data_IF_579734444157
#
_entry.id   IF_579734444157
#
_cell.length_a   1.000
_cell.length_b   1.000
_cell.length_c   1.000
_cell.angle_alpha   90.00
_cell.angle_beta   90.00
_cell.angle_gamma   90.00
#
_symmetry.space_group_name_H-M   'P 1'
#
loop_
_entity.id
_entity.type
_entity.pdbx_description
1 polymer ?
#
# COMPACT_ATOMS: atom_id res chain seq x y z
N UNK A 1 10.15 12.43 -4.69
CA UNK A 1 9.07 12.45 -4.68
C UNK A 1 8.35 11.62 -6.05
N UNK A 2 8.77 11.78 -7.29
CA UNK A 2 7.71 11.39 -8.18
C UNK A 2 7.63 9.68 -8.24
N UNK A 3 9.18 9.02 -7.83
CA UNK A 3 9.87 7.69 -7.92
C UNK A 3 8.73 7.04 -6.45
N UNK A 4 8.94 7.82 -5.15
CA UNK A 4 8.42 7.50 -4.06
C UNK A 4 6.67 7.36 -4.07
N UNK A 5 6.48 8.53 -4.78
CA UNK A 5 4.67 8.53 -5.27
C UNK A 5 4.47 7.43 -5.74
N UNK A 6 5.19 6.89 -6.93
CA UNK A 6 4.94 5.75 -7.37
C UNK A 6 4.98 4.27 -6.93
N UNK A 7 5.62 4.52 -5.58
CA UNK A 7 6.08 3.46 -4.59
C UNK A 7 5.03 3.25 -3.66
N UNK A 8 4.59 4.50 -2.81
CA UNK A 8 3.28 4.39 -2.40
C UNK A 8 1.82 4.02 -2.84
N UNK A 9 2.02 4.29 -4.05
CA UNK A 9 0.57 3.34 -4.85
C UNK A 9 0.50 2.34 -5.34
N UNK A 10 1.80 1.72 -5.70
CA UNK A 10 2.22 0.08 -6.14
C UNK A 10 2.03 -0.36 -4.98
N UNK A 11 2.19 -0.11 -3.26
CA UNK A 11 2.08 -0.41 -2.12
C UNK A 11 0.65 -0.45 -2.08
N UNK A 12 -0.54 -0.14 -2.42
CA UNK A 12 -1.49 -0.15 -2.65
C UNK A 12 -2.30 -0.84 -3.56
N UNK A 13 -1.33 -1.29 -4.14
CA UNK A 13 -1.34 -1.80 -6.02
C UNK A 13 -1.57 -3.22 -6.43
N UNK A 14 -0.34 -3.73 -5.50
CA UNK A 14 0.26 -4.67 -5.61
C UNK A 14 1.28 -5.33 -4.90
N UNK A 15 0.84 -6.57 -4.15
CA UNK A 15 1.67 -7.44 -3.36
C UNK A 15 2.41 -7.87 -4.51
N UNK A 16 3.50 -7.69 -3.69
CA UNK A 16 5.09 -8.08 -4.46
C UNK A 16 5.47 -7.82 -6.18
N UNK A 17 6.78 -7.45 -5.92
CA UNK A 17 7.59 -7.19 -7.62
C UNK A 17 7.32 -5.92 -7.73
N UNK A 18 8.30 -4.44 -7.52
CA UNK A 18 8.77 -4.42 -9.28
C UNK A 18 10.43 -3.61 -8.90
N UNK A 19 11.13 -4.46 -9.51
CA UNK A 19 12.87 -4.10 -9.77
C UNK A 19 13.12 -3.78 -11.20
N UNK A 20 13.34 -3.11 -11.89
CA UNK A 20 13.97 -1.94 -12.70
C UNK A 20 14.38 -0.46 -12.88
N UNK A 21 15.68 -0.80 -12.32
CA UNK A 21 16.49 0.71 -12.95
C UNK A 21 17.11 -0.02 -13.99
N UNK A 22 17.38 1.17 -15.26
CA UNK A 22 18.39 0.92 -16.36
C UNK A 22 19.83 1.35 -15.99
N UNK A 23 20.43 0.51 -16.59
CA UNK A 23 21.87 1.36 -16.80
C UNK A 23 22.14 2.08 -18.07
N UNK A 24 22.69 2.78 -18.32
CA UNK A 24 22.91 3.24 -19.87
C UNK A 24 24.62 3.73 -19.97
N UNK A 25 25.74 3.05 -20.92
CA UNK A 25 26.81 2.91 -21.19
C UNK A 25 26.49 3.16 -22.63
N UNK A 26 27.53 4.16 -22.93
CA UNK A 26 27.57 4.88 -23.97
C UNK A 26 28.82 3.65 -25.48
N UNK A 27 28.39 3.56 -26.38
CA UNK A 27 29.62 2.98 -27.04
C UNK A 27 29.05 3.22 -28.68
N UNK A 28 30.06 3.53 -29.76
CA UNK A 28 30.04 3.91 -30.74
C UNK A 28 29.32 3.22 -31.78
N UNK A 29 28.78 4.48 -32.62
CA UNK A 29 27.72 3.79 -34.09
C UNK A 29 29.11 2.96 -35.01
N UNK A 30 28.21 1.71 -35.65
CA UNK A 30 28.99 1.08 -36.52
C UNK A 30 28.36 1.13 -37.82
N UNK A 31 29.03 1.24 -38.96
CA UNK A 31 28.75 1.78 -40.61
C UNK A 31 27.76 0.69 -41.13
N UNK A 32 26.93 1.28 -41.88
CA UNK A 32 25.70 0.70 -42.66
C UNK A 32 26.27 -0.01 -43.41
N UNK A 33 26.07 -1.48 -43.08
CA UNK A 33 25.73 -2.53 -43.78
C UNK A 33 24.45 -3.37 -43.87
N UNK A 34 23.79 -3.31 -45.28
CA UNK A 34 22.28 -3.25 -45.77
C UNK A 34 21.99 -5.05 -45.03
N UNK A 35 21.50 -5.14 -43.76
CA UNK A 35 21.39 -6.69 -43.41
C UNK A 35 19.38 -6.18 -43.51
N UNK A 36 18.79 -7.05 -43.63
CA UNK A 36 17.28 -7.19 -43.75
C UNK A 36 16.90 -7.51 -41.90
N UNK A 37 16.64 -5.91 -41.55
CA UNK A 37 16.18 -6.09 -39.92
C UNK A 37 15.49 -7.03 -39.08
N UNK A 38 15.25 -7.26 -38.66
CA UNK A 38 14.29 -7.81 -37.22
C UNK A 38 13.84 -6.93 -36.22
N UNK A 39 13.33 -6.39 -35.82
CA UNK A 39 13.12 -5.84 -34.90
C UNK A 39 12.69 -5.71 -33.83
N UNK A 40 11.71 -7.21 -33.59
CA UNK A 40 11.07 -8.33 -32.50
C UNK A 40 9.74 -6.70 -31.96
N UNK A 41 9.22 -7.40 -30.39
CA UNK A 41 8.26 -6.55 -29.93
C UNK A 41 8.92 -5.49 -29.42
N UNK A 42 8.91 -3.97 -29.85
CA UNK A 42 9.81 -2.61 -29.30
C UNK A 42 9.13 -2.61 -27.82
N UNK A 43 10.17 -1.79 -27.16
CA UNK A 43 10.24 -1.26 -25.22
C UNK A 43 9.05 -0.23 -25.40
N UNK A 44 8.29 0.06 -25.13
CA UNK A 44 7.89 1.26 -24.97
C UNK A 44 8.41 2.34 -23.88
N UNK A 45 8.88 3.61 -24.41
CA UNK A 45 9.88 4.57 -23.79
C UNK A 45 8.97 5.82 -22.89
N UNK A 46 7.93 6.07 -23.48
CA UNK A 46 6.68 7.05 -23.12
C UNK A 46 5.44 6.67 -23.70
N UNK A 47 4.48 6.35 -23.20
CA UNK A 47 2.99 6.46 -23.50
C UNK A 47 2.81 8.05 -24.53
N UNK A 48 2.06 7.56 -25.72
CA UNK A 48 1.53 8.56 -26.21
C UNK A 48 -0.17 9.40 -25.44
N UNK A 49 -0.11 10.71 -25.17
CA UNK A 49 -1.46 10.95 -24.42
C UNK A 49 -2.54 11.74 -25.21
N UNK A 50 -2.90 12.95 -25.06
CA UNK A 50 -4.17 13.36 -26.10
C UNK A 50 -3.16 14.67 -26.51
N UNK A 51 -2.17 15.01 -25.99
CA UNK A 51 -1.58 16.26 -26.11
C UNK A 51 -0.24 16.10 -26.12
N UNK A 52 0.70 14.94 -25.81
CA UNK A 52 2.06 14.53 -25.85
C UNK A 52 2.01 13.38 -26.78
N UNK A 53 3.04 13.21 -27.77
CA UNK A 53 3.62 11.93 -28.51
C UNK A 53 4.41 11.11 -27.60
N UNK A 54 4.12 9.75 -27.99
CA UNK A 54 4.70 8.98 -27.14
C UNK A 54 5.84 7.96 -27.83
N UNK A 55 6.46 7.53 -27.64
CA UNK A 55 8.03 6.82 -27.96
C UNK A 55 8.20 5.45 -27.80
N UNK A 56 8.46 4.69 -29.37
CA UNK A 56 8.63 3.08 -28.74
C UNK A 56 10.24 2.79 -29.27
N UNK A 57 10.66 2.26 -28.37
CA UNK A 57 12.06 1.85 -28.83
C UNK A 57 11.99 0.49 -29.35
N UNK A 58 13.07 0.47 -30.37
CA UNK A 58 13.20 -1.04 -30.95
C UNK A 58 14.51 -1.65 -31.43
N UNK A 59 15.47 -2.08 -31.14
CA UNK A 59 16.20 -2.83 -31.48
C UNK A 59 16.40 -4.21 -31.94
N UNK A 60 17.19 -4.10 -33.39
CA UNK A 60 17.30 -5.32 -34.08
C UNK A 60 18.16 -6.79 -33.53
N UNK A 61 17.13 -7.61 -33.44
CA UNK A 61 17.99 -8.68 -32.97
C UNK A 61 18.89 -9.53 -33.46
N UNK A 62 19.45 -8.48 -34.78
CA UNK A 62 19.87 -9.56 -35.79
C UNK A 62 21.60 -9.07 -35.64
N UNK A 63 21.55 -6.84 -36.12
CA UNK A 63 22.63 -6.29 -36.11
C UNK A 63 22.83 -5.36 -34.90
N UNK A 64 21.68 -5.42 -34.16
CA UNK A 64 21.66 -4.58 -32.91
C UNK A 64 21.76 -3.01 -33.14
N UNK A 65 20.86 -3.13 -34.97
CA UNK A 65 20.83 -1.40 -34.79
C UNK A 65 19.59 -1.08 -33.72
N UNK A 66 19.26 0.18 -33.73
CA UNK A 66 18.22 0.42 -33.20
C UNK A 66 17.56 1.87 -33.66
N UNK A 67 16.35 1.69 -33.60
CA UNK A 67 15.34 2.81 -33.58
C UNK A 67 14.42 3.36 -32.96
N UNK A 68 13.87 4.55 -32.83
CA UNK A 68 12.97 5.23 -31.71
C UNK A 68 11.53 5.80 -32.87
N UNK A 69 10.57 4.90 -33.06
CA UNK A 69 9.56 5.44 -33.29
C UNK A 69 8.44 6.02 -32.22
N UNK A 70 8.15 7.41 -32.87
CA UNK A 70 7.21 8.22 -32.56
C UNK A 70 5.67 7.83 -32.49
N UNK A 71 5.45 7.44 -31.00
CA UNK A 71 3.48 7.37 -31.13
C UNK A 71 3.14 8.49 -31.34
N UNK A 72 2.09 8.69 -32.20
CA UNK A 72 1.02 9.80 -32.57
C UNK A 72 0.24 10.08 -31.45
N UNK A 73 0.36 11.21 -30.96
CA UNK A 73 -1.14 11.38 -29.80
C UNK A 73 -2.42 11.39 -30.28
N UNK A 74 -3.60 11.67 -29.15
CA UNK A 74 -4.44 11.25 -29.95
C UNK A 74 -5.29 12.48 -29.58
N UNK A 75 -6.18 13.30 -30.68
CA UNK A 75 -6.80 14.69 -30.47
C UNK A 75 -8.42 14.20 -29.73
N UNK A 76 -8.50 12.85 -29.40
CA UNK A 76 -9.84 12.69 -29.00
C UNK A 76 -9.43 11.95 -27.42
N UNK A 77 -10.54 12.63 -26.59
CA UNK A 77 -10.60 11.90 -25.23
C UNK A 77 -11.11 10.40 -25.08
N UNK A 78 -10.39 9.41 -24.70
CA UNK A 78 -11.39 8.38 -24.54
C UNK A 78 -11.71 8.37 -22.75
N UNK A 79 -12.61 9.06 -22.46
CA UNK A 79 -13.09 9.14 -20.59
C UNK A 79 -13.43 7.89 -20.35
N UNK A 80 -13.39 7.60 -19.53
CA UNK A 80 -13.81 5.93 -18.54
C UNK A 80 -15.41 6.46 -18.53
N UNK A 81 -15.82 4.97 -19.00
CA UNK A 81 -17.13 5.09 -18.59
C UNK A 81 -17.54 4.99 -16.59
N UNK A 82 -16.87 4.63 -16.20
CA UNK A 82 -16.84 5.54 -14.31
C UNK A 82 -16.38 6.54 -13.98
N UNK A 83 -17.48 7.49 -13.04
CA UNK A 83 -17.27 8.40 -12.63
C UNK A 83 -17.25 8.26 -11.19
N UNK A 84 -16.62 9.82 -10.82
CA UNK A 84 -16.46 9.63 -9.27
C UNK A 84 -17.21 11.03 -8.79
N UNK A 85 -17.95 11.10 -7.43
CA UNK A 85 -17.91 12.14 -6.97
C UNK A 85 -16.61 13.16 -6.56
N UNK A 86 -16.08 14.64 -7.25
CA UNK A 86 -15.31 15.26 -7.14
C UNK A 86 -16.13 16.28 -5.94
N UNK A 87 -16.84 16.95 -6.18
CA UNK A 87 -18.09 17.84 -4.91
C UNK A 87 -18.84 17.10 -4.56
N UNK A 88 -19.01 17.11 -3.44
CA UNK A 88 -20.53 16.70 -2.67
C UNK A 88 -21.46 18.28 -2.86
N UNK A 89 -22.70 17.09 -3.51
CA UNK A 89 -23.86 18.10 -4.02
C UNK A 89 -24.73 18.46 -2.51
N UNK A 90 -25.44 19.38 -2.16
CA UNK A 90 -26.42 20.12 -1.18
C UNK A 90 -27.35 20.47 -1.05
N UNK A 91 -28.25 20.52 -0.36
CA UNK A 91 -29.58 21.04 -0.76
C UNK A 91 -29.58 22.77 -1.45
N UNK A 92 -28.42 23.42 -1.65
CA UNK A 92 -28.47 24.35 -2.32
C UNK A 92 -27.88 24.60 -3.72
N UNK A 93 -26.70 23.66 -3.52
CA UNK A 93 -26.00 23.82 -5.02
C UNK A 93 -25.92 21.98 -5.39
N UNK A 94 -25.82 21.79 -6.96
CA UNK A 94 -25.39 20.95 -7.29
C UNK A 94 -24.20 20.36 -7.08
N UNK A 95 -23.34 18.92 -6.77
CA UNK A 95 -22.15 18.69 -6.77
C UNK A 95 -21.45 18.17 -8.14
N UNK A 96 -20.10 18.27 -8.04
CA UNK A 96 -19.74 17.58 -9.32
C UNK A 96 -19.22 15.60 -9.48
N UNK A 97 -19.55 15.09 -10.37
CA UNK A 97 -19.16 13.96 -10.58
C UNK A 97 -17.53 14.37 -11.57
N UNK A 98 -16.73 13.35 -11.95
CA UNK A 98 -15.64 13.60 -12.27
C UNK A 98 -15.48 12.28 -13.12
N UNK A 99 -15.05 11.75 -14.76
CA UNK A 99 -14.71 10.92 -15.20
C UNK A 99 -13.37 11.30 -15.87
N UNK A 100 -12.28 10.44 -16.01
CA UNK A 100 -11.04 10.61 -16.55
C UNK A 100 -10.57 10.35 -17.97
N UNK A 101 -10.10 10.74 -18.42
CA UNK A 101 -9.72 10.00 -19.66
C UNK A 101 -8.57 9.10 -19.70
N UNK A 102 -8.53 7.68 -20.13
CA UNK A 102 -7.56 6.35 -19.67
C UNK A 102 -6.36 7.30 -20.76
N UNK A 103 -6.12 8.05 -21.28
CA UNK A 103 -4.97 8.36 -22.09
C UNK A 103 -4.03 9.56 -22.08
N UNK A 104 -4.81 10.32 -21.00
CA UNK A 104 -3.89 11.89 -20.86
C UNK A 104 -4.76 12.36 -19.67
N UNK A 105 -5.62 11.72 -18.63
CA UNK A 105 -6.10 12.49 -17.44
C UNK A 105 -6.88 13.41 -17.62
N UNK A 106 -7.37 14.06 -18.31
CA UNK A 106 -8.51 15.03 -18.70
C UNK A 106 -9.32 14.51 -17.83
N UNK A 107 -9.86 15.56 -17.47
CA UNK A 107 -11.49 15.75 -16.52
C UNK A 107 -12.63 16.23 -17.33
N UNK A 108 -13.43 15.23 -17.13
CA UNK A 108 -15.01 15.77 -17.36
C UNK A 108 -15.80 16.21 -16.19
N UNK A 109 -16.16 17.21 -15.98
CA UNK A 109 -17.06 17.10 -14.63
C UNK A 109 -18.34 17.12 -15.27
N UNK A 110 -18.98 17.00 -14.29
CA UNK A 110 -20.72 16.42 -14.46
C UNK A 110 -21.78 16.19 -13.75
N UNK A 111 -22.32 17.62 -13.68
CA UNK A 111 -23.72 17.99 -12.38
C UNK A 111 -24.27 16.70 -11.58
N UNK A 112 -23.72 16.53 -10.43
CA UNK A 112 -24.34 15.68 -9.57
C UNK A 112 -25.72 15.98 -9.00
N UNK A 113 -26.66 14.91 -9.25
CA UNK A 113 -27.79 15.09 -8.52
C UNK A 113 -27.88 15.25 -6.84
N UNK A 114 -28.64 15.83 -5.91
CA UNK A 114 -28.52 16.35 -4.50
C UNK A 114 -29.81 14.83 -4.20
N UNK A 115 -30.25 14.54 -4.97
CA UNK A 115 -31.53 13.43 -4.46
C UNK A 115 -30.96 12.16 -4.48
N UNK A 116 -30.24 11.90 -5.79
CA UNK A 116 -29.86 10.30 -5.67
C UNK A 116 -28.43 10.50 -4.78
N UNK A 117 -27.24 11.13 -4.59
CA UNK A 117 -26.68 11.72 -3.33
C UNK A 117 -26.88 11.50 -2.48
N UNK A 118 -28.01 11.84 -1.71
CA UNK A 118 -28.16 11.82 -0.12
C UNK A 118 -28.72 10.23 -0.88
N UNK A 119 -29.83 9.86 -1.26
CA UNK A 119 -30.29 8.13 -0.84
C UNK A 119 -28.98 7.43 -0.44
N UNK A 120 -27.78 7.80 -1.42
CA UNK A 120 -26.55 6.80 -0.92
C UNK A 120 -25.93 6.71 0.04
N UNK A 121 -25.48 8.91 0.30
CA UNK A 121 -25.01 8.37 1.50
C UNK A 121 -25.93 8.52 2.93
N UNK A 122 -27.02 8.84 3.07
CA UNK A 122 -28.19 7.99 4.26
C UNK A 122 -27.82 6.84 4.36
N UNK A 123 -27.75 6.02 3.28
CA UNK A 123 -27.84 4.07 3.74
C UNK A 123 -26.21 4.05 3.97
N UNK A 124 -25.03 4.80 3.34
CA UNK A 124 -24.27 4.58 3.82
C UNK A 124 -23.77 4.84 5.46
N UNK A 125 -24.14 5.70 5.67
CA UNK A 125 -24.33 6.72 7.44
C UNK A 125 -25.16 5.45 8.31
N UNK A 126 -26.20 5.08 7.59
CA UNK A 126 -27.21 4.11 8.41
C UNK A 126 -26.47 3.07 8.04
N UNK A 127 -25.64 2.26 7.45
CA UNK A 127 -25.27 1.32 7.65
C UNK A 127 -23.77 1.31 8.51
N UNK A 128 -22.83 2.83 8.58
CA UNK A 128 -22.07 2.64 10.21
C UNK A 128 -22.85 2.74 11.42
N UNK A 129 -23.84 3.30 11.17
CA UNK A 129 -24.86 3.53 12.53
C UNK A 129 -25.21 2.46 12.89
N UNK A 130 -25.44 1.16 12.00
CA UNK A 130 -26.24 -0.07 12.58
C UNK A 130 -25.40 -1.07 13.38
N UNK A 131 -24.25 -0.63 13.42
CA UNK A 131 -22.75 -1.27 14.55
C UNK A 131 -23.57 -1.16 16.05
N UNK A 132 -23.67 -2.06 16.95
CA UNK A 132 -23.68 -1.84 18.47
C UNK A 132 -22.24 -2.47 19.20
N UNK A 133 -22.12 -1.78 20.07
CA UNK A 133 -20.54 -2.38 20.49
C UNK A 133 -20.20 -3.54 21.20
N UNK A 134 -21.46 -4.22 21.37
CA UNK A 134 -21.40 -5.58 20.87
C UNK A 134 -21.00 -6.66 20.06
N UNK A 135 -20.98 -6.23 19.16
CA UNK A 135 -20.81 -6.55 17.40
C UNK A 135 -18.88 -7.22 17.46
N UNK A 136 -18.52 -6.60 18.18
CA UNK A 136 -16.65 -7.43 17.85
C UNK A 136 -16.62 -7.92 19.52
N UNK A 137 -17.69 -8.73 20.50
CA UNK A 137 -17.25 -8.60 21.65
C UNK A 137 -17.83 -7.90 22.73
N UNK A 138 -18.31 -8.34 24.24
CA UNK A 138 -18.63 -7.53 25.11
C UNK A 138 -17.25 -7.13 25.79
N UNK A 139 -16.19 -7.45 25.24
CA UNK A 139 -15.00 -7.47 25.68
C UNK A 139 -13.94 -5.73 25.70
N UNK A 140 -13.83 -5.70 26.75
CA UNK A 140 -12.56 -4.28 26.48
C UNK A 140 -11.44 -4.97 25.72
N UNK A 141 -11.55 -3.32 25.12
CA UNK A 141 -10.00 -3.42 24.70
C UNK A 141 -8.74 -3.52 25.76
N UNK A 142 -8.02 -3.76 25.69
CA UNK A 142 -7.31 -3.44 26.80
C UNK A 142 -5.71 -2.97 26.49
N UNK A 143 -5.60 -2.02 27.39
CA UNK A 143 -4.45 -0.94 27.30
C UNK A 143 -3.30 -1.86 27.79
N UNK A 144 -2.04 -1.29 26.81
CA UNK A 144 -1.43 -2.12 26.91
C UNK A 144 0.26 -1.42 28.13
N UNK A 145 1.15 -2.12 28.83
CA UNK A 145 1.74 -1.56 29.86
C UNK A 145 2.39 -0.75 29.04
N UNK A 146 2.30 0.93 29.86
CA UNK A 146 3.37 1.85 29.63
C UNK A 146 4.52 2.04 29.99
N UNK A 147 5.19 1.29 31.02
CA UNK A 147 6.48 0.87 31.85
C UNK A 147 7.60 -0.18 30.94
N UNK A 148 6.72 -0.94 30.36
CA UNK A 148 7.59 -1.94 29.76
C UNK A 148 8.81 -1.53 29.45
N UNK A 149 8.57 -0.54 28.22
CA UNK A 149 10.20 -0.15 27.79
C UNK A 149 9.80 1.09 27.67
N UNK A 150 11.11 1.95 27.76
CA UNK A 150 11.36 3.87 27.05
C UNK A 150 10.74 4.47 26.55
N UNK A 151 9.51 5.86 27.11
CA UNK A 151 9.36 6.17 25.94
C UNK A 151 9.58 6.71 24.91
N UNK A 152 8.95 6.62 23.74
CA UNK A 152 9.83 6.55 22.15
C UNK A 152 10.15 7.88 22.22
N UNK A 153 11.25 7.54 21.40
CA UNK A 153 12.03 9.23 21.32
C UNK A 153 11.45 10.38 20.15
N UNK A 154 10.65 9.39 19.59
CA UNK A 154 9.75 10.35 18.52
C UNK A 154 8.17 9.41 18.48
N UNK A 155 7.24 9.92 18.11
CA UNK A 155 5.56 9.85 18.05
C UNK A 155 4.66 10.77 17.39
N UNK A 156 3.64 10.08 16.74
CA UNK A 156 2.68 10.60 16.38
C UNK A 156 2.33 12.04 16.76
N UNK A 157 1.91 12.81 16.24
CA UNK A 157 1.30 14.70 16.94
C UNK A 157 -0.47 14.51 16.66
N UNK A 158 -0.51 14.27 18.23
CA UNK A 158 -1.41 14.01 18.79
C UNK A 158 -2.88 15.14 17.51
N UNK A 159 -4.13 14.50 17.51
CA UNK A 159 -5.44 15.73 17.09
C UNK A 159 -4.86 15.99 15.36
N UNK A 160 -3.72 15.16 14.74
CA UNK A 160 -3.16 15.25 13.24
C UNK A 160 -3.77 13.96 12.50
N UNK A 161 -4.55 14.11 11.71
CA UNK A 161 -4.99 13.44 10.71
C UNK A 161 -4.87 13.53 9.34
N UNK A 162 -5.03 13.10 7.84
CA UNK A 162 -3.89 11.98 8.44
C UNK A 162 -2.83 11.87 8.74
N UNK A 163 -1.53 10.83 9.51
CA UNK A 163 -0.43 10.82 9.51
C UNK A 163 0.22 9.28 9.28
N UNK A 164 -0.16 8.55 8.98
CA UNK A 164 0.04 6.90 8.06
C UNK A 164 -0.07 7.05 6.79
N UNK A 165 1.66 6.94 6.24
CA UNK A 165 1.78 6.81 4.72
C UNK A 165 2.07 8.42 4.36
N UNK A 166 1.18 9.50 4.64
CA UNK A 166 1.25 10.85 4.31
C UNK A 166 0.74 11.48 5.52
N UNK A 167 1.50 12.50 5.49
CA UNK A 167 0.33 13.13 6.42
C UNK A 167 -0.45 14.78 5.70
N UNK A 168 -1.15 16.01 6.07
CA UNK A 168 -1.50 16.70 5.55
C UNK A 168 -0.99 17.36 4.44
N UNK A 169 0.46 17.80 4.88
CA UNK A 169 1.01 18.93 3.80
C UNK A 169 1.44 17.94 2.62
N UNK A 170 1.81 16.00 2.94
CA UNK A 170 1.78 15.16 1.86
C UNK A 170 0.98 15.30 1.09
N UNK A 171 -0.47 14.74 1.61
CA UNK A 171 -2.11 15.21 0.81
C UNK A 171 -1.67 15.95 0.27
N UNK A 172 -1.38 17.43 0.00
CA UNK A 172 -1.50 18.50 -1.14
C UNK A 172 -1.06 17.96 -2.03
N UNK A 173 0.47 17.54 -2.21
CA UNK A 173 1.28 17.09 -2.88
C UNK A 173 0.70 15.81 -4.17
N UNK A 174 0.23 15.01 -3.52
CA UNK A 174 -0.50 13.73 -3.90
C UNK A 174 -1.81 14.32 -4.46
N UNK A 175 -2.68 15.34 -4.06
CA UNK A 175 -3.78 16.10 -4.82
C UNK A 175 -3.20 16.62 -6.28
N UNK A 176 -2.09 17.26 -6.01
CA UNK A 176 -1.77 17.76 -7.42
C UNK A 176 -1.04 17.22 -8.47
N UNK A 177 -0.21 15.51 -7.83
CA UNK A 177 -0.13 15.03 -8.22
C UNK A 177 -1.33 13.95 -8.88
N UNK A 178 -2.58 14.00 -8.40
CA UNK A 178 -3.12 13.14 -9.16
C UNK A 178 -3.68 12.74 -10.66
N UNK A 179 -3.56 14.17 -11.13
CA UNK A 179 -3.81 14.65 -12.95
C UNK A 179 -2.22 13.94 -13.66
N UNK A 180 -1.37 13.80 -12.65
CA UNK A 180 0.02 13.30 -13.59
C UNK A 180 -0.26 11.63 -13.94
N UNK A 181 0.07 11.95 -15.73
CA UNK A 181 0.24 10.50 -16.10
C UNK A 181 1.01 9.52 -15.50
N UNK A 182 1.42 9.55 -15.15
CA UNK A 182 2.44 8.36 -14.14
C UNK A 182 1.60 7.78 -13.01
N UNK A 183 0.37 8.17 -12.94
CA UNK A 183 -0.24 7.77 -11.92
C UNK A 183 -1.79 7.36 -11.90
N UNK A 184 -2.25 7.62 -13.66
CA UNK A 184 -3.24 6.86 -14.10
C UNK A 184 -3.85 5.61 -14.28
N UNK A 185 -3.13 4.88 -13.82
CA UNK A 185 -3.82 3.29 -13.70
C UNK A 185 -4.38 2.90 -12.39
N UNK A 186 -3.47 3.78 -11.25
CA UNK A 186 -3.92 3.74 -10.00
C UNK A 186 -5.01 4.61 -9.87
N UNK A 187 -5.26 5.91 -10.47
CA UNK A 187 -6.34 6.65 -10.42
C UNK A 187 -7.78 6.14 -10.24
N UNK A 188 -7.28 5.30 -12.02
CA UNK A 188 -8.44 4.50 -12.49
C UNK A 188 -8.44 3.32 -11.56
N UNK A 189 -7.97 2.37 -10.67
CA UNK A 189 -8.29 1.44 -10.45
C UNK A 189 -8.66 1.96 -8.62
N UNK A 190 -8.58 3.14 -8.21
CA UNK A 190 -9.07 3.88 -7.39
C UNK A 190 -10.29 4.39 -7.27
N UNK A 191 -11.01 4.76 -8.31
CA UNK A 191 -12.33 5.33 -8.98
C UNK A 191 -12.94 4.06 -9.53
N UNK A 192 -12.40 3.29 -9.89
CA UNK A 192 -13.33 1.94 -10.15
C UNK A 192 -13.80 1.30 -8.37
N UNK A 193 -13.17 1.48 -7.42
CA UNK A 193 -13.28 0.83 -6.07
C UNK A 193 -13.92 1.72 -5.20
N UNK A 194 -14.33 3.03 -5.57
CA UNK A 194 -15.48 4.08 -5.74
C UNK A 194 -16.74 3.92 -5.89
N UNK A 195 -16.59 2.85 -6.99
CA UNK A 195 -17.97 3.09 -7.75
C UNK A 195 -18.46 1.61 -6.94
N UNK A 196 -17.98 0.65 -6.55
CA UNK A 196 -18.26 -0.34 -6.51
C UNK A 196 -19.03 -0.84 -5.34
N UNK A 197 -20.19 -1.23 -5.19
CA UNK A 197 -21.34 -1.42 -4.58
C UNK A 197 -21.29 -2.67 -3.20
N UNK A 198 -20.03 -2.40 -2.64
CA UNK A 198 -19.71 -3.40 -1.96
C UNK A 198 -20.52 -2.81 -0.44
N UNK A 199 -20.09 -3.89 0.51
CA UNK A 199 -20.90 -3.60 1.94
C UNK A 199 -19.85 -4.11 2.82
N UNK A 200 -18.85 -4.78 2.42
CA UNK A 200 -17.87 -5.76 3.42
C UNK A 200 -18.09 -7.19 3.97
N UNK A 201 -19.74 -7.43 3.76
CA UNK A 201 -19.85 -8.74 4.59
C UNK A 201 -19.19 -9.70 3.63
N UNK A 202 -18.46 -10.55 4.60
CA UNK A 202 -18.17 -11.97 3.66
C UNK A 202 -19.31 -13.09 4.05
N UNK A 203 -19.48 -14.14 3.37
CA UNK A 203 -20.34 -15.47 3.39
C UNK A 203 -18.89 -16.43 4.40
N UNK A 204 -19.96 -17.58 5.23
CA UNK A 204 -18.59 -18.17 5.63
C UNK A 204 -17.80 -18.84 5.28
N UNK A 205 -16.56 -19.16 5.56
CA UNK A 205 -15.72 -19.83 5.26
C UNK A 205 -16.02 -21.21 4.52
N UNK A 206 -15.53 -21.84 3.26
CA UNK A 206 -15.94 -23.27 3.04
C UNK A 206 -14.81 -23.94 4.04
N UNK A 207 -15.63 -25.09 4.58
CA UNK A 207 -15.10 -26.21 5.08
C UNK A 207 -13.73 -26.42 5.07
N UNK A 208 -12.81 -25.96 5.70
CA UNK A 208 -11.24 -25.97 5.81
C UNK A 208 -10.43 -25.01 4.63
N UNK A 209 -11.10 -24.16 4.50
CA UNK A 209 -10.71 -23.24 3.52
C UNK A 209 -11.03 -21.20 4.32
N UNK A 210 -10.78 -20.47 3.91
CA UNK A 210 -10.75 -19.25 4.26
C UNK A 210 -11.91 -18.18 3.55
N UNK A 211 -12.00 -16.87 3.95
CA UNK A 211 -12.97 -16.21 3.11
C UNK A 211 -11.74 -15.05 2.34
N UNK A 212 -10.70 -14.94 2.95
CA UNK A 212 -9.69 -13.76 2.40
C UNK A 212 -9.28 -14.16 1.49
N UNK A 213 -8.68 -15.23 0.76
CA UNK A 213 -8.52 -15.68 -0.64
C UNK A 213 -10.00 -15.38 -1.30
N UNK A 214 -11.26 -16.06 -1.07
CA UNK A 214 -12.30 -16.22 -1.64
C UNK A 214 -12.76 -14.94 -1.97
N UNK A 215 -12.42 -13.60 -2.44
CA UNK A 215 -12.38 -12.33 -2.78
C UNK A 215 -12.79 -11.31 -1.28
N UNK A 216 -12.44 -12.26 0.38
CA UNK A 216 -11.84 -10.87 1.36
C UNK A 216 -10.62 -9.94 0.74
N UNK A 217 -9.87 -10.12 0.15
CA UNK A 217 -8.55 -9.41 -0.36
C UNK A 217 -8.82 -7.89 -1.01
N UNK A 218 -9.71 -8.11 -1.94
CA UNK A 218 -10.24 -7.71 -3.03
C UNK A 218 -11.42 -6.38 -2.44
N UNK A 219 -12.00 -6.78 -1.41
CA UNK A 219 -13.04 -6.18 -0.65
C UNK A 219 -12.32 -5.12 0.16
N UNK A 220 -11.24 -5.93 0.82
CA UNK A 220 -10.48 -4.99 1.82
C UNK A 220 -9.46 -3.92 1.16
N UNK A 221 -9.28 -4.52 0.09
CA UNK A 221 -8.74 -3.21 -0.52
C UNK A 221 -9.54 -1.79 -1.60
N UNK A 222 -10.86 -2.84 -1.75
CA UNK A 222 -12.35 -1.34 -1.78
C UNK A 222 -11.93 -0.82 -0.61
N UNK A 223 -12.26 -1.18 0.67
CA UNK A 223 -12.38 -0.18 1.71
C UNK A 223 -10.86 0.77 1.55
N UNK A 224 -9.52 0.08 1.76
CA UNK A 224 -8.67 1.29 1.67
C UNK A 224 -9.02 2.49 0.39
N UNK A 225 -9.13 1.51 -0.62
CA UNK A 225 -9.00 2.23 -1.95
C UNK A 225 -10.68 4.01 -1.73
N UNK A 226 -11.69 3.46 -0.91
CA UNK A 226 -12.33 4.30 -0.73
C UNK A 226 -12.25 5.64 0.21
N UNK A 227 -11.44 4.82 1.38
CA UNK A 227 -10.68 5.92 2.26
C UNK A 227 -9.64 6.97 1.44
N UNK A 228 -8.93 6.81 0.79
CA UNK A 228 -8.19 7.02 -0.40
C UNK A 228 -8.55 8.15 -1.11
N UNK A 229 -9.87 7.63 -1.97
CA UNK A 229 -10.60 8.64 -2.41
C UNK A 229 -11.28 9.73 -1.43
N UNK A 230 -11.75 8.99 -0.35
CA UNK A 230 -12.15 10.22 0.39
C UNK A 230 -11.16 11.21 0.65
N UNK A 231 -9.98 10.85 1.09
CA UNK A 231 -8.20 11.62 1.19
C UNK A 231 -8.88 12.55 -0.10
N UNK A 232 -8.23 12.10 -1.27
CA UNK A 232 -7.94 12.99 -2.54
C UNK A 232 -9.41 13.87 -2.51
N UNK A 233 -10.54 13.69 -2.65
CA UNK A 233 -11.73 14.25 -3.39
C UNK A 233 -12.72 15.13 -2.06
N UNK A 234 -12.40 14.76 -0.16
CA UNK A 234 -12.82 15.11 0.60
C UNK A 234 -14.51 14.90 0.63
N UNK A 235 -14.82 14.12 -0.08
CA UNK A 235 -16.50 12.98 -0.57
C UNK A 235 -16.88 12.23 0.76
N UNK A 236 -17.46 12.92 1.51
CA UNK A 236 -17.44 11.76 3.22
C UNK A 236 -18.27 10.73 2.75
N UNK A 237 -19.33 10.79 1.51
CA UNK A 237 -19.67 9.08 1.11
C UNK A 237 -18.96 8.09 1.38
N UNK A 238 -17.49 8.36 0.72
CA UNK A 238 -16.14 7.26 0.33
C UNK A 238 -15.85 6.86 1.57
N UNK A 239 -15.78 7.84 2.45
CA UNK A 239 -15.50 7.59 4.05
C UNK A 239 -16.02 6.41 4.98
N UNK A 240 -17.60 7.38 4.78
CA UNK A 240 -18.66 6.04 5.20
C UNK A 240 -18.88 4.51 4.99
N UNK A 241 -18.75 4.72 3.86
CA UNK A 241 -18.46 3.29 2.95
C UNK A 241 -17.30 2.57 3.02
N UNK A 242 -16.07 3.13 3.03
CA UNK A 242 -14.99 2.79 3.84
C UNK A 242 -15.18 2.07 4.90
N UNK A 243 -16.00 2.95 5.95
CA UNK A 243 -15.56 2.39 7.50
C UNK A 243 -16.57 1.52 7.48
N UNK A 244 -17.87 1.31 7.20
CA UNK A 244 -19.17 0.12 6.46
C UNK A 244 -18.00 -0.94 6.24
N UNK A 245 -17.47 -0.98 5.22
CA UNK A 245 -16.68 -2.45 4.77
C UNK A 245 -15.88 -2.69 5.76
N UNK A 246 -14.88 -1.84 6.11
CA UNK A 246 -14.20 -2.26 6.91
C UNK A 246 -14.20 -2.88 8.44
N UNK A 247 -15.34 -2.42 9.17
CA UNK A 247 -15.96 -2.71 10.09
C UNK A 247 -16.97 -4.15 9.80
N UNK A 248 -17.53 -4.38 8.62
CA UNK A 248 -18.06 -5.76 8.10
C UNK A 248 -17.48 -6.58 8.00
N UNK A 249 -16.19 -6.70 7.61
CA UNK A 249 -15.05 -7.43 6.97
C UNK A 249 -14.52 -7.77 8.37
N UNK A 250 -13.88 -6.35 9.30
CA UNK A 250 -13.33 -7.26 10.49
C UNK A 250 -14.49 -8.10 11.38
N UNK A 251 -15.60 -7.94 11.14
CA UNK A 251 -16.77 -8.55 11.98
C UNK A 251 -16.54 -10.32 10.92
N UNK A 252 -16.52 -10.60 9.83
CA UNK A 252 -17.06 -11.62 8.77
C UNK A 252 -15.82 -11.91 8.29
N UNK A 253 -14.68 -11.80 7.95
CA UNK A 253 -13.18 -12.21 7.79
C UNK A 253 -12.78 -13.70 8.51
N UNK A 254 -12.98 -14.65 8.23
CA UNK A 254 -12.39 -15.68 8.02
C UNK A 254 -10.86 -16.62 7.42
N UNK A 255 -9.69 -15.63 8.28
CA UNK A 255 -8.46 -16.09 8.08
C UNK A 255 -7.81 -17.21 8.12
N UNK A 256 -8.38 -18.14 8.89
CA UNK A 256 -8.25 -19.60 9.42
C UNK A 256 -8.03 -20.87 7.92
N UNK A 257 -6.74 -21.37 8.26
CA UNK A 257 -6.66 -22.59 7.07
C UNK A 257 -5.96 -22.05 5.76
N UNK A 258 -5.44 -22.93 4.97
CA UNK A 258 -5.05 -22.47 3.78
C UNK A 258 -4.04 -21.40 3.59
N UNK A 259 -3.13 -21.17 4.95
CA UNK A 259 -1.69 -20.47 5.01
C UNK A 259 -0.84 -21.40 5.86
N UNK A 260 0.45 -21.13 5.48
CA UNK A 260 1.53 -21.70 5.87
C UNK A 260 1.58 -20.67 7.13
N UNK A 261 1.64 -19.26 6.47
CA UNK A 261 2.13 -18.20 7.60
C UNK A 261 1.04 -17.24 8.07
N UNK A 262 -0.17 -17.55 8.34
CA UNK A 262 -1.05 -16.85 9.00
C UNK A 262 -1.30 -15.33 9.35
N UNK A 263 -0.17 -15.36 10.35
CA UNK A 263 0.22 -13.82 10.80
C UNK A 263 0.46 -12.90 9.75
N UNK A 264 1.12 -13.18 8.70
CA UNK A 264 1.68 -12.04 7.55
C UNK A 264 -0.13 -11.64 7.47
N UNK A 265 -1.19 -12.17 7.21
CA UNK A 265 -2.47 -12.11 6.76
C UNK A 265 -3.40 -11.15 7.43
N UNK A 266 -3.20 -11.78 8.92
CA UNK A 266 -3.60 -11.11 9.83
C UNK A 266 -3.38 -9.44 10.35
N UNK A 267 -1.57 -9.47 9.83
CA UNK A 267 -0.92 -8.05 9.34
C UNK A 267 -1.10 -7.33 9.00
N UNK A 268 -1.21 -7.84 7.50
CA UNK A 268 -2.16 -6.77 6.49
C UNK A 268 -3.15 -5.90 6.55
N UNK A 269 -4.47 -7.65 7.16
CA UNK A 269 -5.60 -6.59 7.47
C UNK A 269 -5.72 -5.75 8.54
N UNK A 270 -4.88 -5.93 9.51
CA UNK A 270 -4.57 -4.61 10.58
C UNK A 270 -4.06 -3.41 10.04
N UNK A 271 -2.73 -3.82 9.22
CA UNK A 271 -2.69 -2.45 8.71
C UNK A 271 -3.57 -1.70 7.51
N UNK A 272 -4.42 -2.40 7.39
CA UNK A 272 -5.66 -1.66 5.98
C UNK A 272 -6.89 -1.19 7.02
N UNK A 273 -7.22 -1.83 8.16
CA UNK A 273 -7.71 -1.18 9.31
C UNK A 273 -7.28 0.06 9.99
N UNK A 274 -5.88 0.05 9.75
CA UNK A 274 -5.50 1.42 10.67
C UNK A 274 -5.11 2.12 9.52
N UNK A 275 -4.83 2.31 8.00
CA UNK A 275 -5.29 3.07 6.70
C UNK A 275 -7.01 3.81 7.42
N UNK A 276 -8.16 2.81 7.12
CA UNK A 276 -9.17 3.33 7.59
C UNK A 276 -9.54 4.33 8.40
N UNK A 277 -9.16 3.76 9.62
CA UNK A 277 -8.92 4.39 10.03
C UNK A 277 -8.45 5.87 10.60
N UNK A 278 -6.93 5.89 10.10
CA UNK A 278 -6.31 7.10 10.37
C UNK A 278 -7.23 8.19 9.18
N UNK A 279 -7.01 7.77 7.84
CA UNK A 279 -7.60 8.63 6.51
C UNK A 279 -8.90 8.92 7.10
N UNK A 280 -9.74 7.79 7.42
CA UNK A 280 -11.33 8.26 7.96
C UNK A 280 -11.39 8.80 9.11
N UNK A 281 -10.62 9.15 9.65
CA UNK A 281 -10.59 10.02 11.62
C UNK A 281 -11.45 10.90 11.49
N UNK A 282 -11.60 11.51 10.80
CA UNK A 282 -12.77 12.71 10.88
C UNK A 282 -14.26 12.70 11.38
N UNK A 283 -14.85 11.41 10.42
CA UNK A 283 -15.93 10.81 10.15
C UNK A 283 -15.95 9.65 11.36
N UNK A 284 -15.46 8.97 12.41
CA UNK A 284 -15.38 8.00 12.97
C UNK A 284 -16.21 9.08 13.77
N UNK A 285 -17.22 8.20 15.09
CA UNK A 285 -17.95 8.46 16.39
C UNK A 285 -17.17 7.60 17.19
N UNK A 286 -17.64 7.90 18.38
CA UNK A 286 -16.81 6.89 19.22
C UNK A 286 -17.06 5.61 19.31
N UNK A 287 -18.51 5.22 19.08
CA UNK A 287 -18.67 3.81 18.95
C UNK A 287 -17.75 3.19 18.12
N UNK A 288 -17.81 3.72 16.67
CA UNK A 288 -16.80 3.30 15.87
C UNK A 288 -15.62 2.95 16.10
N UNK A 289 -14.94 3.81 16.49
CA UNK A 289 -13.45 3.57 17.05
C UNK A 289 -13.28 2.68 18.20
N UNK A 290 -14.14 2.38 19.48
CA UNK A 290 -13.98 1.61 20.14
C UNK A 290 -14.33 -0.24 19.54
N UNK A 291 -15.01 0.10 18.43
CA UNK A 291 -14.82 -0.94 17.63
C UNK A 291 -14.22 -1.55 17.00
N UNK A 292 -13.23 -0.52 16.35
CA UNK A 292 -12.25 -0.70 15.18
C UNK A 292 -11.51 -1.71 16.74
N UNK A 293 -11.19 -0.86 17.80
CA UNK A 293 -10.05 -1.07 18.23
C UNK A 293 -10.20 -2.69 19.09
N UNK A 294 -11.21 -2.69 19.67
CA UNK A 294 -11.55 -4.14 20.01
C UNK A 294 -11.47 -5.19 18.66
N UNK A 295 -12.34 -4.92 17.85
CA UNK A 295 -11.69 -6.17 16.95
C UNK A 295 -10.75 -6.45 16.54
N UNK A 296 -10.08 -5.29 16.21
CA UNK A 296 -8.23 -5.50 15.62
C UNK A 296 -7.75 -6.18 16.77
N UNK A 297 -7.92 -5.48 17.67
CA UNK A 297 -7.20 -6.81 19.68
C UNK A 297 -7.60 -8.46 19.24
N UNK A 298 -9.00 -8.37 19.50
CA UNK A 298 -9.92 -9.68 19.79
C UNK A 298 -9.55 -10.47 18.25
N UNK A 299 -9.77 -9.87 17.66
CA UNK A 299 -9.51 -10.75 15.76
C UNK A 299 -8.28 -11.02 15.25
N UNK A 300 -7.82 -9.70 15.05
CA UNK A 300 -6.41 -9.84 14.39
C UNK A 300 -5.17 -10.14 15.29
N UNK A 301 -5.00 -10.36 16.38
CA UNK A 301 -4.10 -9.65 17.38
C UNK A 301 -3.94 -11.02 18.51
N UNK A 302 -4.98 -10.77 19.31
CA UNK A 302 -5.01 -12.28 20.25
C UNK A 302 -5.29 -13.75 19.80
N UNK A 303 -4.21 -14.59 20.06
CA UNK A 303 -4.18 -15.54 19.66
C UNK A 303 -3.72 -16.05 18.10
N UNK A 304 -3.38 -14.85 17.35
CA UNK A 304 -3.40 -15.02 15.93
C UNK A 304 -2.26 -14.40 15.78
N UNK A 305 -1.67 -13.12 16.10
CA UNK A 305 -0.22 -12.37 15.72
C UNK A 305 0.58 -13.82 16.29
N UNK A 306 1.66 -14.43 15.88
CA UNK A 306 2.83 -15.08 16.18
C UNK A 306 3.34 -13.69 17.30
N UNK A 307 4.14 -13.16 17.12
CA UNK A 307 4.66 -11.72 18.15
C UNK A 307 3.59 -11.99 19.39
N UNK A 308 2.64 -12.34 19.24
CA UNK A 308 1.49 -12.27 20.35
C UNK A 308 0.67 -10.83 20.76
N UNK A 309 0.01 -11.01 21.57
CA UNK A 309 -0.71 -9.90 22.23
C UNK A 309 -0.56 -9.69 23.49
N UNK A 310 0.26 -8.82 24.57
CA UNK A 310 1.05 -7.71 23.79
C UNK A 310 2.05 -7.90 22.69
N UNK A 311 2.55 -7.41 21.69
CA UNK A 311 3.23 -8.10 20.76
C UNK A 311 4.78 -8.17 21.11
N UNK A 312 5.46 -8.98 22.29
CA UNK A 312 6.88 -9.41 22.91
C UNK A 312 7.51 -10.58 22.85
N UNK A 313 6.69 -11.06 21.76
CA UNK A 313 7.46 -12.31 21.59
C UNK A 313 8.32 -12.01 20.45
N UNK A 314 9.36 -13.01 19.86
CA UNK A 314 10.48 -12.89 18.98
C UNK A 314 11.31 -12.19 18.81
N UNK A 315 12.03 -12.75 18.01
CA UNK A 315 13.52 -12.00 17.53
C UNK A 315 13.42 -10.59 16.65
N UNK A 316 14.58 -10.12 16.67
CA UNK A 316 14.70 -8.28 16.33
C UNK A 316 15.41 -8.17 15.14
N UNK A 317 16.99 -9.35 14.97
CA UNK A 317 17.37 -9.57 13.84
C UNK A 317 16.88 -10.84 13.01
N UNK A 318 16.21 -11.87 13.53
CA UNK A 318 15.77 -12.58 12.34
C UNK A 318 14.19 -13.81 13.08
N UNK A 319 14.34 -13.92 12.06
CA UNK A 319 12.63 -15.11 11.90
C UNK A 319 11.38 -13.76 11.64
N UNK A 320 10.27 -14.27 11.67
CA UNK A 320 8.84 -13.35 11.61
C UNK A 320 8.79 -12.54 12.01
N UNK A 321 9.78 -12.07 13.33
CA UNK A 321 10.23 -10.99 14.57
C UNK A 321 10.66 -9.88 13.34
N UNK A 322 11.13 -10.00 12.46
CA UNK A 322 11.62 -8.84 11.84
C UNK A 322 11.01 -8.60 10.34
N UNK A 323 9.61 -8.85 9.83
CA UNK A 323 8.77 -8.65 9.09
C UNK A 323 7.85 -7.58 9.09
N UNK A 324 6.74 -7.84 8.70
CA UNK A 324 6.09 -6.55 8.99
C UNK A 324 4.79 -6.58 10.28
N UNK A 325 5.15 -7.92 11.01
CA UNK A 325 3.95 -7.74 12.08
C UNK A 325 4.25 -6.13 12.89
N UNK A 326 5.75 -6.21 13.39
CA UNK A 326 5.77 -4.94 14.20
C UNK A 326 6.42 -3.70 13.21
N UNK A 327 7.06 -4.00 12.21
CA UNK A 327 7.52 -3.11 11.43
C UNK A 327 6.24 -2.13 10.31
N UNK A 328 5.28 -2.98 10.58
CA UNK A 328 4.09 -2.12 9.62
C UNK A 328 2.92 -2.50 10.16
N UNK A 329 2.63 -3.70 10.83
CA UNK A 329 1.27 -3.51 11.22
C UNK A 329 0.82 -3.31 12.21
N UNK A 330 1.74 -3.64 13.81
CA UNK A 330 1.58 -2.67 14.78
C UNK A 330 1.71 -1.57 15.47
N UNK A 331 2.89 -1.51 14.07
CA UNK A 331 3.16 -0.08 14.54
C UNK A 331 2.29 1.25 13.82
N UNK A 332 1.68 0.48 12.66
CA UNK A 332 0.72 1.17 11.77
C UNK A 332 -0.44 1.42 12.40
N UNK A 333 -1.12 0.52 13.08
CA UNK A 333 -2.20 0.84 14.23
C UNK A 333 -2.20 1.72 14.84
N UNK A 334 -1.03 1.14 15.78
CA UNK A 334 -0.65 2.09 17.04
C UNK A 334 -0.59 3.36 16.84
N UNK A 335 -0.13 4.09 16.10
CA UNK A 335 -0.13 5.29 15.64
C UNK A 335 -1.29 5.75 14.70
N UNK A 336 -2.25 5.09 14.20
CA UNK A 336 -3.63 5.37 13.67
C UNK A 336 -4.60 5.59 14.75
N UNK A 337 -4.45 5.26 15.63
CA UNK A 337 -5.49 5.00 17.14
C UNK A 337 -4.56 5.85 18.41
N UNK A 338 -3.88 6.83 18.15
CA UNK A 338 -2.58 7.12 18.97
C UNK A 338 -3.62 8.37 19.95
N UNK A 339 -4.52 9.13 19.70
CA UNK A 339 -5.18 9.92 20.16
C UNK A 339 -6.47 9.42 21.06
N UNK A 340 -6.64 8.06 20.70
CA UNK A 340 -8.18 7.12 21.19
C UNK A 340 -7.09 5.70 22.41
N UNK A 341 -6.08 5.83 22.45
CA UNK A 341 -5.67 4.58 23.23
C UNK A 341 -3.90 4.81 23.07
N UNK A 342 -3.27 5.78 23.63
CA UNK A 342 -1.62 5.83 23.18
C UNK A 342 -1.01 4.89 24.16
N UNK A 343 -2.00 4.21 24.59
CA UNK A 343 -0.75 2.89 24.97
C UNK A 343 -0.21 1.94 24.27
N UNK A 344 -0.54 1.74 23.30
CA UNK A 344 0.05 0.79 22.12
C UNK A 344 1.13 1.11 21.82
N UNK A 345 0.93 2.93 21.23
CA UNK A 345 1.92 3.58 20.89
C UNK A 345 3.52 3.67 21.23
N UNK A 346 2.75 4.08 23.08
CA UNK A 346 4.09 3.58 24.17
C UNK A 346 5.04 2.35 23.82
N UNK A 347 3.74 1.06 24.23
CA UNK A 347 4.70 -0.14 24.34
C UNK A 347 5.03 -0.39 22.93
N UNK A 348 4.58 -0.15 21.30
CA UNK A 348 5.32 -0.47 20.41
C UNK A 348 6.18 0.05 19.86
N UNK A 349 6.03 1.12 20.15
CA UNK A 349 7.21 2.58 19.42
C UNK A 349 8.13 2.40 20.55
N UNK A 350 7.38 2.05 22.08
CA UNK A 350 8.87 1.96 22.93
C UNK A 350 9.84 0.75 22.87
N UNK A 351 9.18 -0.68 22.49
CA UNK A 351 10.01 -1.46 21.94
C UNK A 351 10.92 -1.50 20.45
N UNK A 352 9.86 -0.64 19.61
CA UNK A 352 10.72 -0.23 18.48
C UNK A 352 12.07 0.51 18.33
N UNK A 353 11.99 1.96 19.19
CA UNK A 353 12.81 2.18 19.18
C UNK A 353 14.23 1.76 20.64
N UNK A 354 13.93 0.85 21.02
CA UNK A 354 14.61 -0.14 22.25
C UNK A 354 15.38 -0.77 21.62
N UNK A 355 14.51 -1.82 20.81
CA UNK A 355 15.12 -3.12 20.15
C UNK A 355 15.39 -3.17 18.50
N UNK A 356 15.07 -2.40 17.47
CA UNK A 356 14.65 -2.22 16.44
C UNK A 356 15.73 -1.12 15.59
N UNK A 357 15.65 -0.42 16.05
CA UNK A 357 16.41 0.49 15.58
C UNK A 357 17.97 0.58 15.91
N UNK A 358 18.51 0.13 17.02
CA UNK A 358 19.72 0.68 17.58
C UNK A 358 20.34 -1.09 17.00
N UNK A 359 19.81 -2.33 16.77
CA UNK A 359 20.09 -3.03 15.58
C UNK A 359 20.46 -3.08 14.50
N UNK A 360 19.65 -2.33 13.69
CA UNK A 360 19.37 -2.00 12.64
C UNK A 360 20.14 -0.47 11.96
N UNK A 361 20.36 0.18 12.65
CA UNK A 361 21.47 0.74 12.76
C UNK A 361 22.92 0.43 13.09
N UNK A 362 23.11 -0.58 13.41
CA UNK A 362 24.16 -1.21 13.57
C UNK A 362 24.81 -2.15 12.49
N UNK A 363 23.72 -3.35 11.59
CA UNK A 363 23.66 -3.74 10.36
C UNK A 363 24.03 -2.83 9.06
N UNK A 364 23.38 -2.03 9.28
CA UNK A 364 23.49 -0.75 7.90
C UNK A 364 24.82 -0.38 7.98
N UNK A 365 25.90 -0.12 8.81
CA UNK A 365 27.09 0.03 9.16
C UNK A 365 27.94 -0.27 7.53
N UNK A 366 27.56 -1.71 8.00
CA UNK A 366 28.30 -2.45 7.13
C UNK A 366 28.04 -2.84 5.66
N UNK A 367 26.56 -1.80 5.42
CA UNK A 367 26.33 -2.26 3.81
C UNK A 367 25.31 -3.46 3.19
N UNK A 368 25.17 -4.49 4.55
CA UNK A 368 24.89 -5.93 4.42
C UNK A 368 23.65 -5.77 5.32
N UNK A 369 22.67 -7.09 5.01
CA UNK A 369 21.67 -7.52 6.02
C UNK A 369 22.63 -8.79 6.25
N UNK A 370 22.00 -9.19 7.52
CA UNK A 370 22.60 -10.50 8.57
C UNK A 370 21.90 -11.63 7.92
N UNK A 371 21.05 -11.82 7.12
CA UNK A 371 20.11 -12.78 6.20
C UNK A 371 20.79 -13.37 4.97
N UNK A 372 21.35 -12.84 4.24
CA UNK A 372 21.93 -12.75 2.49
C UNK A 372 20.90 -11.76 2.02
N UNK A 373 21.45 -12.53 0.84
CA UNK A 373 21.01 -11.21 -0.64
C UNK A 373 19.41 -12.30 -1.26
N UNK A 374 19.30 -13.21 -0.75
CA UNK A 374 18.21 -13.81 -1.53
C UNK A 374 16.51 -13.66 -1.14
N UNK A 375 16.11 -14.35 -0.84
CA UNK A 375 14.71 -14.15 -0.48
C UNK A 375 14.60 -13.12 0.45
N UNK A 376 14.90 -13.25 1.76
CA UNK A 376 15.05 -13.04 2.75
C UNK A 376 15.52 -11.11 2.82
N UNK A 377 16.44 -11.23 1.85
CA UNK A 377 16.57 -9.95 1.89
C UNK A 377 15.37 -8.41 1.31
N UNK A 378 14.51 -9.31 0.41
CA UNK A 378 13.40 -8.42 0.21
C UNK A 378 12.64 -7.87 1.47
N UNK A 379 12.01 -9.13 1.91
CA UNK A 379 10.90 -9.53 2.93
C UNK A 379 11.29 -8.13 4.07
N UNK A 380 12.72 -8.46 4.70
CA UNK A 380 13.26 -7.84 5.84
C UNK A 380 13.34 -6.69 5.72
N UNK A 381 13.97 -6.36 4.80
CA UNK A 381 14.74 -4.74 3.93
C UNK A 381 13.02 -4.15 3.46
N UNK A 382 12.62 -4.48 3.30
CA UNK A 382 10.76 -4.11 2.90
C UNK A 382 10.36 -4.18 4.17
N UNK A 383 10.49 -4.33 5.15
CA UNK A 383 9.67 -4.52 6.46
C UNK A 383 10.29 -3.09 7.15
N UNK A 384 11.47 -3.07 7.07
CA UNK A 384 12.55 -2.10 7.54
C UNK A 384 12.09 -0.32 6.79
N UNK A 385 12.08 -0.63 5.29
CA UNK A 385 11.61 0.31 4.55
C UNK A 385 10.15 0.86 5.06
N UNK A 386 9.46 -0.14 5.18
CA UNK A 386 7.84 0.22 5.54
C UNK A 386 8.10 1.14 7.24
N UNK A 387 8.81 0.66 8.31
CA UNK A 387 8.60 1.17 9.18
C UNK A 387 9.21 2.65 9.46
N UNK A 388 10.58 2.44 8.30
CA UNK A 388 11.00 4.09 8.03
C UNK A 388 10.04 5.49 7.84
N UNK A 389 9.19 4.39 6.52
CA UNK A 389 8.10 5.18 5.48
C UNK A 389 7.07 6.07 6.69
N UNK A 390 6.39 5.01 7.49
CA UNK A 390 5.61 5.03 8.48
C UNK A 390 6.07 6.33 9.54
N UNK A 391 7.04 6.06 10.42
CA UNK A 391 7.63 6.90 11.13
C UNK A 391 7.80 8.11 10.10
N UNK A 392 8.56 8.44 9.34
CA UNK A 392 8.41 9.63 8.67
C UNK A 392 7.58 10.47 8.28
N UNK A 393 6.57 9.36 7.91
CA UNK A 393 4.75 10.50 7.68
C UNK A 393 4.27 10.67 9.30
N UNK A 394 4.48 10.06 10.61
CA UNK A 394 3.75 9.84 11.82
C UNK A 394 4.59 11.41 12.53
N UNK A 395 6.12 11.23 11.97
CA UNK A 395 6.97 12.58 12.92
C UNK A 395 7.70 13.19 12.07
N UNK A 396 7.72 13.31 10.68
CA UNK A 396 8.63 14.22 9.97
C UNK A 396 10.46 13.16 10.28
N UNK A 397 10.06 12.57 10.52
CA UNK A 397 12.03 11.83 10.72
C UNK A 397 12.41 10.47 10.05
N UNK A 398 13.16 9.87 9.58
CA UNK A 398 13.62 8.95 9.52
C UNK A 398 13.67 8.43 11.08
N UNK A 399 13.58 6.46 11.25
CA UNK A 399 13.83 6.40 12.66
C UNK A 399 15.38 5.58 12.48
N UNK A 400 15.94 4.83 11.40
CA UNK A 400 17.16 4.77 11.01
C UNK A 400 18.08 6.01 10.46
N UNK A 401 19.51 5.34 10.85
CA UNK A 401 20.75 6.10 10.01
C UNK A 401 20.46 5.96 8.15
N UNK A 402 19.85 7.31 7.98
CA UNK A 402 19.36 7.09 6.16
C UNK A 402 20.97 6.87 5.17
N UNK A 403 21.74 7.27 5.72
CA UNK A 403 23.32 7.66 4.82
C UNK A 403 22.95 5.72 4.99
N UNK A 404 23.19 5.15 5.97
CA UNK A 404 23.94 3.75 6.19
C UNK A 404 22.84 2.67 5.24
N UNK A 405 21.43 2.92 5.83
CA UNK A 405 20.23 2.10 5.51
C UNK A 405 20.47 2.35 3.35
N UNK A 406 20.67 3.27 2.84
CA UNK A 406 21.25 3.39 1.32
C UNK A 406 22.00 2.51 1.02
N UNK A 407 22.95 2.73 1.64
CA UNK A 407 24.15 1.33 1.48
C UNK A 407 23.63 0.03 1.45
N UNK A 408 22.57 0.01 1.52
CA UNK A 408 21.62 -1.66 1.34
C UNK A 408 22.27 -2.18 -0.13
N UNK A 409 22.95 -2.03 -0.73
CA UNK A 409 23.14 -1.90 -2.31
C UNK A 409 23.78 -3.37 -2.89
N UNK A 410 24.17 -4.28 -1.62
CA UNK A 410 25.05 -5.51 -2.02
C UNK A 410 24.43 -6.43 -3.39
N UNK A 411 22.88 -6.25 -3.42
CA UNK A 411 22.18 -6.72 -4.48
C UNK A 411 22.47 -6.41 -5.87
N UNK A 412 22.66 -5.41 -6.00
CA UNK A 412 23.03 -4.57 -7.66
C UNK A 412 24.58 -5.30 -7.70
N UNK A 413 25.40 -5.40 -7.14
CA UNK A 413 26.82 -6.24 -7.02
C UNK A 413 26.59 -7.43 -7.11
N UNK A 414 25.77 -7.83 -6.51
CA UNK A 414 25.81 -9.55 -6.76
C UNK A 414 24.97 -9.60 -7.41
N UNK A 415 24.41 -9.61 -8.46
CA UNK A 415 23.87 -10.04 -9.38
C UNK A 415 24.36 -9.94 -10.50
N UNK A 416 24.19 -11.54 -11.24
CA UNK A 416 24.85 -12.60 -12.27
C UNK A 416 24.49 -11.70 -13.71
N UNK A 417 25.26 -11.67 -14.31
CA UNK A 417 25.30 -11.68 -16.14
C UNK A 417 24.37 -12.23 -16.85
N UNK A 418 23.44 -12.95 -16.40
CA UNK A 418 22.75 -13.93 -17.49
C UNK A 418 21.39 -13.56 -17.79
N UNK A 419 21.08 -12.15 -17.80
CA UNK A 419 19.69 -11.67 -18.29
C UNK A 419 18.47 -12.07 -17.37
N UNK A 420 18.68 -12.48 -16.48
CA UNK A 420 17.54 -12.95 -15.24
C UNK A 420 17.61 -12.07 -14.36
N UNK A 421 17.03 -12.42 -13.12
CA UNK A 421 16.84 -12.49 -11.65
C UNK A 421 18.32 -12.45 -10.68
N UNK A 422 19.08 -13.57 -11.40
CA UNK A 422 19.50 -14.53 -10.65
C UNK A 422 20.71 -13.51 -9.95
N UNK A 423 21.40 -14.00 -8.26
CA UNK A 423 22.03 -13.44 -7.55
C UNK A 423 22.92 -14.25 -7.17
N UNK A 424 24.11 -14.00 -6.32
CA UNK A 424 25.22 -15.13 -6.22
C UNK A 424 24.51 -15.31 -4.95
N UNK A 425 24.55 -16.88 -4.74
CA UNK A 425 24.66 -17.81 -3.68
C UNK A 425 24.80 -17.17 -2.37
N UNK A 426 24.30 -17.37 -1.40
CA UNK A 426 24.63 -16.68 0.03
C UNK A 426 22.69 -16.44 1.16
N UNK A 427 23.24 -17.50 2.24
CA UNK A 427 22.42 -18.04 2.89
C UNK A 427 21.49 -19.22 2.69
N UNK A 428 19.93 -18.89 3.30
CA UNK A 428 19.13 -19.49 2.53
C UNK A 428 18.62 -19.05 1.24
N UNK A 429 19.41 -20.05 0.20
CA UNK A 429 18.99 -19.55 -1.16
C UNK A 429 18.40 -20.87 -1.78
N UNK A 430 17.37 -20.52 -2.32
CA UNK A 430 16.65 -21.58 -3.39
C UNK A 430 17.51 -21.08 -4.66
N UNK A 431 18.52 -21.16 -4.78
CA UNK A 431 19.23 -20.73 -6.02
C UNK A 431 19.06 -21.96 -7.25
N UNK A 432 18.10 -22.05 -7.70
CA UNK A 432 17.19 -23.08 -8.71
C UNK A 432 15.47 -23.02 -8.63
N UNK A 433 14.74 -22.47 -9.97
CA UNK A 433 14.89 -22.36 -11.11
C UNK A 433 13.82 -21.64 -11.17
N UNK A 434 14.51 -20.64 -12.99
CA UNK A 434 13.63 -20.13 -14.05
C UNK A 434 13.86 -20.38 -14.96
N UNK A 435 14.57 -21.85 -15.68
CA UNK A 435 15.18 -22.25 -16.23
C UNK A 435 14.51 -23.53 -17.07
N UNK A 436 14.12 -24.20 -15.76
CA UNK A 436 13.24 -25.24 -16.38
C UNK A 436 11.69 -25.41 -17.05
N UNK A 437 10.81 -24.12 -16.84
CA UNK A 437 9.27 -24.11 -17.35
C UNK A 437 9.54 -23.52 -18.77
N UNK A 438 10.52 -23.42 -19.34
CA UNK A 438 10.44 -23.23 -21.29
C UNK A 438 10.92 -24.77 -22.06
N UNK A 439 10.74 -25.44 -21.01
CA UNK A 439 10.09 -26.90 -22.14
C UNK A 439 9.61 -28.27 -21.35
N UNK A 440 8.38 -27.43 -21.02
CA UNK A 440 7.07 -28.58 -20.71
C UNK A 440 5.71 -27.17 -20.95
#
# INVERSE_FOLDING_TARGET
MKKILRLLLLGVAVGCCLFALASCGGGQEPEETECAHDWGEGTLLTAATCAKEGAMYYKCSICGAQKTEVIPKSDQHKFSDDTYYAKEPTARSDGELCRLCLRCGAEERIPADYASYKKKYDAAVAGVNGFMLTDFGSTQHSALSTTKYAAPTAGPTAGQHPRLLFNAAEMETLRAAWHDPAFYSLVKLTVMAGNSKENGVRPAAPSGGNNYKDGGQAVLNTAVRKAFLYQMTGVKLYGYEAILIAKNLLKTLDIQGGYGDPTRVYGEVMFYMALVYDWCYPLLQLPDKEQFMRGVQHYLCEGKMEMGFPPSGQDTVSGHGCERQLLRDYLSFAIAIYDDDPTWYQFIGGRFFAEYVPVRNEYYKSGYSPQGISIYLSLRYCSDLWSAWIMKSATGKNPYDEANMKQVMRSVYTRIVDGGSTFLDEGDDEARTHIENLYQ
#
